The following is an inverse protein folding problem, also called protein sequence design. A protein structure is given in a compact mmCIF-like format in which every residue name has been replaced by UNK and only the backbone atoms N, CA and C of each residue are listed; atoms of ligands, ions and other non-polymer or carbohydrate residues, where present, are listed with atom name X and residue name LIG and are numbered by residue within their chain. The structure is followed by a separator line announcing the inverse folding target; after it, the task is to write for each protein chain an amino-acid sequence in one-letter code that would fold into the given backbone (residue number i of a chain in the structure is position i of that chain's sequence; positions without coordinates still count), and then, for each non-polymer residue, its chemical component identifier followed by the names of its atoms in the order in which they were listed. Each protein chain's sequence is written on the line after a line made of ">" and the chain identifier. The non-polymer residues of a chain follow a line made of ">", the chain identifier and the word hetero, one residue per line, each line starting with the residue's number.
data_IF_781488084803
#
_entry.id   IF_781488084803
#
_cell.length_a   1.000
_cell.length_b   1.000
_cell.length_c   1.000
_cell.angle_alpha   90.00
_cell.angle_beta   90.00
_cell.angle_gamma   90.00
#
_symmetry.space_group_name_H-M   'P 1'
#
loop_
_entity.id
_entity.type
_entity.pdbx_description
1 polymer ?
#
# COMPACT_ATOMS: atom_id res chain seq x y z
N UNK A 1 57.72 -38.74 19.92
CA UNK A 1 56.67 -37.92 20.69
C UNK A 1 56.76 -36.21 19.84
N UNK A 2 56.40 -35.32 19.70
CA UNK A 2 54.58 -35.02 19.64
C UNK A 2 54.85 -34.17 18.92
N UNK A 3 54.11 -33.88 17.17
CA UNK A 3 53.31 -33.31 17.08
C UNK A 3 53.12 -31.86 16.35
N UNK A 4 52.71 -31.19 15.37
CA UNK A 4 51.47 -31.27 14.46
C UNK A 4 51.33 -30.35 13.47
N UNK A 5 51.59 -30.14 12.19
CA UNK A 5 51.90 -28.99 11.34
C UNK A 5 50.51 -28.57 11.52
N UNK A 6 50.14 -27.59 11.90
CA UNK A 6 48.49 -26.54 11.47
C UNK A 6 48.73 -26.21 10.69
N UNK A 7 47.73 -26.55 9.36
CA UNK A 7 46.96 -25.81 8.14
C UNK A 7 45.80 -25.24 8.77
N UNK A 8 45.65 -23.86 9.10
CA UNK A 8 44.66 -23.35 8.76
C UNK A 8 44.03 -22.89 8.05
N UNK A 9 42.50 -23.78 7.87
CA UNK A 9 41.85 -23.60 6.48
C UNK A 9 40.90 -22.50 7.51
N UNK A 10 41.23 -21.03 6.49
CA UNK A 10 40.08 -19.64 6.65
C UNK A 10 38.67 -20.57 5.92
N UNK A 11 38.06 -20.85 6.45
CA UNK A 11 36.67 -20.45 6.29
C UNK A 11 36.07 -19.63 5.83
N UNK A 12 36.36 -18.84 4.60
CA UNK A 12 35.89 -17.47 4.17
C UNK A 12 34.43 -17.86 3.88
N UNK A 13 33.17 -17.26 4.82
CA UNK A 13 31.89 -17.82 4.59
C UNK A 13 31.60 -15.75 3.75
N UNK A 14 31.92 -15.86 2.63
CA UNK A 14 31.29 -15.08 2.12
C UNK A 14 29.38 -15.03 1.95
N UNK A 15 29.19 -14.44 3.14
CA UNK A 15 27.63 -13.87 3.47
C UNK A 15 27.18 -12.77 1.88
N UNK A 16 26.59 -13.00 1.49
CA UNK A 16 26.49 -12.67 -0.38
C UNK A 16 25.61 -11.03 0.60
N UNK A 17 26.34 -10.53 0.57
CA UNK A 17 25.38 -9.01 0.96
C UNK A 17 24.65 -8.63 -0.33
N UNK A 18 23.39 -9.20 -0.63
CA UNK A 18 22.52 -9.32 -1.93
C UNK A 18 21.84 -7.89 -1.23
N UNK A 19 22.22 -6.32 -1.85
CA UNK A 19 21.93 -5.23 -1.92
C UNK A 19 20.68 -5.41 -2.20
N UNK A 20 19.49 -4.46 -1.03
CA UNK A 20 18.37 -4.54 -1.32
C UNK A 20 18.17 -3.05 -2.10
N UNK A 21 17.01 -3.35 -3.32
CA UNK A 21 17.46 -1.77 -4.06
C UNK A 21 15.81 -1.36 -3.64
N UNK A 22 15.49 -0.06 -3.08
CA UNK A 22 14.43 0.51 -2.57
C UNK A 22 14.10 1.51 -3.56
N UNK A 23 12.55 1.86 -4.25
CA UNK A 23 11.87 2.06 -5.59
C UNK A 23 11.51 2.49 -5.25
N UNK A 24 11.29 4.40 -5.32
CA UNK A 24 10.15 5.15 -4.55
C UNK A 24 9.25 5.39 -5.93
N UNK A 25 7.59 5.29 -5.35
CA UNK A 25 6.87 5.85 -6.37
C UNK A 25 7.37 7.40 -7.19
N UNK A 26 6.53 7.36 -7.98
CA UNK A 26 6.05 8.27 -8.74
C UNK A 26 4.90 8.68 -8.17
N UNK A 27 4.58 9.70 -7.09
CA UNK A 27 3.49 9.79 -6.81
C UNK A 27 2.33 10.79 -7.55
N UNK A 28 3.12 11.39 -8.95
CA UNK A 28 2.57 12.37 -9.54
C UNK A 28 1.58 11.28 -10.90
N UNK A 29 2.50 10.52 -10.79
CA UNK A 29 1.84 9.43 -11.89
C UNK A 29 1.20 8.28 -11.87
N UNK A 30 0.87 8.60 -10.24
CA UNK A 30 -0.22 6.96 -9.19
C UNK A 30 -1.12 7.58 -9.32
N UNK A 31 -2.01 6.57 -9.14
CA UNK A 31 -3.39 6.79 -9.16
C UNK A 31 -4.32 6.14 -8.44
N UNK A 32 -5.10 6.15 -6.91
CA UNK A 32 -5.98 5.45 -6.51
C UNK A 32 -7.11 5.71 -6.99
N UNK A 33 -7.52 4.61 -7.33
CA UNK A 33 -9.97 4.90 -7.79
C UNK A 33 -9.98 3.92 -6.58
N UNK A 34 -11.02 4.76 -6.27
CA UNK A 34 -12.06 4.26 -5.12
C UNK A 34 -13.32 3.87 -5.49
N UNK A 35 -14.37 3.12 -4.88
CA UNK A 35 -15.74 2.93 -5.40
C UNK A 35 -16.08 2.39 -3.93
N UNK A 36 -17.52 3.38 -3.70
CA UNK A 36 -18.35 3.24 -2.26
C UNK A 36 -19.27 2.90 -2.66
N UNK A 37 -20.27 1.81 -2.23
CA UNK A 37 -21.15 1.54 -2.13
C UNK A 37 -22.52 1.79 -1.42
N UNK A 38 -23.50 2.24 -1.30
CA UNK A 38 -24.42 2.20 -0.91
C UNK A 38 -26.13 1.57 -1.65
N UNK A 39 -26.86 1.25 -0.53
CA UNK A 39 -28.13 0.50 -0.61
C UNK A 39 -29.02 1.30 -2.15
N UNK A 40 -28.83 2.67 -1.80
CA UNK A 40 -29.13 3.15 -3.45
C UNK A 40 -28.18 3.37 -4.13
N UNK A 41 -27.42 3.09 -4.39
CA UNK A 41 -26.47 2.92 -5.35
C UNK A 41 -24.78 2.89 -5.39
N UNK A 42 -23.67 4.01 -6.25
CA UNK A 42 -22.60 3.92 -5.73
C UNK A 42 -21.81 5.14 -5.80
N UNK A 43 -20.73 5.22 -5.75
CA UNK A 43 -20.04 6.50 -6.15
C UNK A 43 -18.73 5.98 -6.12
N UNK A 44 -17.65 7.25 -7.31
CA UNK A 44 -16.39 6.55 -7.50
C UNK A 44 -15.65 8.09 -7.21
N UNK A 45 -14.59 7.79 -7.08
CA UNK A 45 -13.25 9.04 -7.07
C UNK A 45 -12.25 8.21 -6.85
N UNK A 46 -11.21 9.07 -7.04
CA UNK A 46 -9.57 9.13 -6.57
C UNK A 46 -9.30 9.38 -5.39
N UNK A 47 -8.37 9.35 -4.84
CA UNK A 47 -7.27 9.59 -3.30
C UNK A 47 -5.89 9.68 -4.42
N UNK A 48 -4.96 10.79 -3.82
CA UNK A 48 -3.96 10.87 -3.66
C UNK A 48 -2.78 10.35 -3.48
N UNK A 49 -1.66 9.42 -3.75
CA UNK A 49 -0.26 8.95 -3.14
C UNK A 49 0.18 10.43 -2.32
N UNK A 50 0.69 10.05 -1.05
CA UNK A 50 1.72 11.06 -0.43
C UNK A 50 2.73 10.67 -1.15
N UNK A 51 3.39 9.18 -0.38
CA UNK A 51 4.42 8.79 -0.50
C UNK A 51 4.17 7.43 -0.77
N UNK A 52 5.47 6.42 -1.33
CA UNK A 52 5.12 5.07 -1.59
C UNK A 52 6.89 4.64 -1.68
N UNK A 53 7.36 3.36 -0.98
CA UNK A 53 8.19 2.58 -1.46
C UNK A 53 8.04 1.46 -1.64
N UNK A 54 8.41 0.55 -2.93
CA UNK A 54 9.05 -0.92 -3.16
C UNK A 54 10.38 -1.50 -3.25
N UNK A 55 10.35 -2.28 -1.95
CA UNK A 55 11.55 -2.79 -1.93
C UNK A 55 11.81 -3.91 -2.98
N UNK A 56 12.81 -3.87 -3.52
CA UNK A 56 13.53 -5.12 -4.80
C UNK A 56 14.77 -5.95 -3.77
N UNK A 57 14.73 -7.67 -4.20
CA UNK A 57 15.95 -8.22 -4.12
C UNK A 57 16.31 -9.11 -4.79
N UNK A 58 17.38 -8.93 -5.92
CA UNK A 58 17.14 -10.05 -6.76
C UNK A 58 16.27 -9.85 -8.20
N UNK A 59 15.38 -8.82 -7.96
CA UNK A 59 14.69 -8.37 -8.74
C UNK A 59 13.41 -8.95 -8.89
N UNK A 60 13.07 -9.34 -7.99
CA UNK A 60 11.63 -9.98 -6.69
C UNK A 60 11.41 -8.73 -5.86
N UNK A 61 9.69 -8.72 -5.81
CA UNK A 61 9.59 -7.67 -4.77
C UNK A 61 9.55 -8.58 -3.36
N UNK A 62 10.07 -7.99 -2.42
CA UNK A 62 9.84 -8.06 -0.87
C UNK A 62 9.21 -7.44 0.11
N UNK A 63 9.16 -6.38 -0.17
CA UNK A 63 8.77 -5.64 0.91
C UNK A 63 8.35 -4.08 0.33
N UNK A 64 7.16 -3.52 0.65
CA UNK A 64 6.73 -2.04 0.80
C UNK A 64 5.69 -1.67 1.39
N UNK A 65 5.83 -0.13 1.35
CA UNK A 65 5.10 0.88 1.75
C UNK A 65 4.29 2.28 1.23
N UNK A 66 3.48 2.51 1.44
CA UNK A 66 2.55 3.86 0.99
C UNK A 66 1.46 4.21 1.85
N UNK A 67 1.90 5.69 1.47
CA UNK A 67 1.44 6.58 2.59
C UNK A 67 -0.14 7.03 1.51
N UNK A 68 -1.19 7.31 1.32
CA UNK A 68 -2.29 8.21 0.98
C UNK A 68 -2.62 9.28 1.69
N UNK A 69 -2.60 10.60 0.62
CA UNK A 69 -3.17 11.62 1.41
C UNK A 69 -4.35 11.95 1.13
N UNK A 70 -5.31 11.53 2.49
CA UNK A 70 -6.45 11.74 2.50
C UNK A 70 -7.49 12.86 2.30
N UNK A 71 -6.65 14.30 2.27
CA UNK A 71 -7.29 15.84 2.49
C UNK A 71 -7.42 15.24 0.67
N UNK A 72 -6.47 14.67 0.10
CA UNK A 72 -6.91 14.90 -1.33
C UNK A 72 -8.08 14.13 -1.83
N UNK A 73 -9.39 13.19 -1.20
CA UNK A 73 -10.43 12.65 -1.36
C UNK A 73 -11.23 13.21 -2.66
N UNK A 74 -11.74 13.22 -3.78
CA UNK A 74 -12.44 13.67 -4.52
C UNK A 74 -13.59 12.62 -5.39
N UNK A 75 -14.53 12.95 -5.64
CA UNK A 75 -15.73 12.60 -6.35
C UNK A 75 -15.48 12.70 -7.87
N UNK A 76 -15.64 11.26 -8.55
CA UNK A 76 -15.10 12.03 -9.97
C UNK A 76 -16.90 11.77 -11.35
N UNK A 77 -17.90 11.26 -10.47
CA UNK A 77 -19.12 10.87 -11.10
C UNK A 77 -20.09 11.88 -10.94
N UNK A 78 -19.72 13.01 -10.04
CA UNK A 78 -20.79 14.00 -10.00
C UNK A 78 -20.09 15.16 -10.37
N UNK A 79 -21.36 16.24 -11.01
CA UNK A 79 -21.08 17.54 -10.78
C UNK A 79 -21.50 18.23 -9.71
N UNK A 80 -20.99 19.51 -8.88
CA UNK A 80 -21.59 20.49 -7.89
C UNK A 80 -22.70 20.50 -7.70
N UNK A 81 -23.58 20.70 -9.19
CA UNK A 81 -25.11 20.74 -8.88
C UNK A 81 -25.39 19.24 -8.65
N UNK A 82 -24.69 18.47 -9.03
CA UNK A 82 -25.66 17.16 -8.76
C UNK A 82 -24.77 16.70 -7.32
N UNK A 83 -24.49 17.73 -6.29
CA UNK A 83 -23.68 17.48 -5.43
C UNK A 83 -22.50 16.88 -5.01
N UNK A 84 -21.54 16.96 -5.60
CA UNK A 84 -20.13 16.88 -5.81
C UNK A 84 -19.80 17.54 -4.43
N UNK A 85 -19.67 18.47 -3.81
CA UNK A 85 -18.99 19.11 -2.56
C UNK A 85 -19.73 18.82 -1.58
N UNK A 86 -21.06 18.30 -1.64
CA UNK A 86 -21.49 17.86 -0.39
C UNK A 86 -21.56 16.48 -0.29
N UNK A 87 -21.07 15.62 -1.04
CA UNK A 87 -20.00 13.95 -0.77
C UNK A 87 -18.90 14.40 -0.29
N UNK A 88 -18.35 15.08 -0.99
CA UNK A 88 -16.68 15.00 -0.38
C UNK A 88 -16.60 15.74 0.54
N UNK A 89 -17.16 16.60 1.31
CA UNK A 89 -17.42 17.32 2.67
C UNK A 89 -17.78 16.19 3.28
N UNK A 90 -18.71 15.75 3.30
CA UNK A 90 -18.94 14.33 4.01
C UNK A 90 -17.57 13.01 3.92
N UNK A 91 -17.08 12.55 3.00
CA UNK A 91 -16.26 11.75 3.12
C UNK A 91 -15.28 12.67 4.03
N UNK A 92 -14.89 14.02 4.05
CA UNK A 92 -13.93 14.55 4.93
C UNK A 92 -14.02 14.38 6.20
N UNK A 93 -15.19 14.56 6.87
CA UNK A 93 -15.65 14.86 7.88
C UNK A 93 -15.36 13.82 9.01
N UNK A 94 -15.52 14.14 10.15
CA UNK A 94 -15.19 13.58 11.34
C UNK A 94 -15.99 11.92 11.40
N UNK A 95 -16.91 11.97 11.01
CA UNK A 95 -18.15 10.60 11.09
C UNK A 95 -17.77 9.82 9.44
N UNK A 96 -17.07 10.13 8.69
CA UNK A 96 -16.64 9.30 7.82
C UNK A 96 -14.98 9.10 7.88
N UNK A 97 -14.44 9.63 6.90
CA UNK A 97 -12.77 9.71 6.61
C UNK A 97 -12.24 10.37 8.32
N UNK A 98 -12.45 11.61 8.92
CA UNK A 98 -12.02 12.55 9.52
C UNK A 98 -10.71 13.11 8.97
N UNK A 99 -10.50 13.90 7.65
CA UNK A 99 -9.35 13.86 6.89
C UNK A 99 -8.42 15.38 7.65
N UNK A 100 -9.08 15.98 8.15
CA UNK A 100 -8.65 17.08 9.07
C UNK A 100 -7.82 16.42 10.28
N UNK A 101 -8.65 15.20 10.47
CA UNK A 101 -7.63 14.81 12.21
C UNK A 101 -6.63 13.76 11.79
N UNK A 102 -7.29 12.98 10.46
CA UNK A 102 -5.86 11.90 10.21
C UNK A 102 -5.78 12.51 8.35
N UNK A 103 -5.36 12.95 8.25
CA UNK A 103 -4.42 13.52 7.08
C UNK A 103 -4.10 12.24 5.99
N UNK A 104 -3.87 11.18 6.98
CA UNK A 104 -2.92 9.77 6.03
C UNK A 104 -3.39 8.79 6.07
N UNK A 105 -4.08 8.03 5.67
CA UNK A 105 -4.20 6.67 5.69
C UNK A 105 -2.70 5.94 5.18
N UNK A 106 -2.40 4.86 5.62
CA UNK A 106 -0.77 3.93 5.37
C UNK A 106 -1.35 2.63 5.06
N UNK A 107 -0.50 2.23 4.20
CA UNK A 107 -0.27 0.12 4.01
C UNK A 107 1.25 0.15 4.55
N UNK A 108 1.29 -1.40 5.40
CA UNK A 108 2.86 -1.73 5.32
C UNK A 108 2.48 -2.92 5.15
N UNK A 109 3.34 -3.38 3.93
CA UNK A 109 3.57 -5.13 4.20
C UNK A 109 4.22 -5.29 5.02
N UNK A 110 3.60 -6.85 5.27
CA UNK A 110 3.94 -7.87 6.57
C UNK A 110 4.30 -9.22 5.73
N UNK A 111 4.09 -9.46 4.41
CA UNK A 111 4.60 -10.62 3.71
C UNK A 111 4.66 -10.47 2.63
N UNK A 112 5.33 -10.92 2.14
CA UNK A 112 5.08 -10.93 0.15
C UNK A 112 5.42 -12.40 -0.14
N UNK A 113 4.80 -12.43 -1.14
CA UNK A 113 4.78 -14.50 -1.81
C UNK A 113 4.68 -14.41 -2.95
N UNK A 114 5.47 -14.30 -3.34
CA UNK A 114 5.76 -14.60 -5.36
C UNK A 114 4.98 -15.73 -5.70
N UNK A 115 4.12 -15.36 -6.58
CA UNK A 115 2.94 -16.34 -7.20
C UNK A 115 2.94 -16.79 -8.80
N UNK A 116 4.92 -16.36 -9.09
CA UNK A 116 4.99 -16.62 -10.78
C UNK A 116 4.32 -15.39 -11.85
N UNK A 117 4.85 -15.12 -12.75
CA UNK A 117 4.30 -14.50 -13.60
C UNK A 117 4.32 -12.49 -13.25
N UNK A 118 5.42 -12.42 -12.31
CA UNK A 118 5.29 -10.95 -11.76
C UNK A 118 4.10 -10.57 -10.85
N UNK A 119 3.46 -12.25 -10.13
CA UNK A 119 2.34 -11.88 -9.25
C UNK A 119 2.69 -11.86 -8.22
N UNK A 120 2.52 -11.19 -6.77
CA UNK A 120 2.44 -11.06 -5.68
C UNK A 120 1.39 -11.52 -4.81
N UNK A 121 1.42 -11.93 -3.69
CA UNK A 121 0.37 -12.27 -2.74
C UNK A 121 1.04 -11.54 -1.58
N UNK A 122 0.16 -10.68 -1.15
CA UNK A 122 0.69 -9.50 -0.02
C UNK A 122 -0.36 -9.71 1.12
N UNK A 123 0.23 -9.93 2.19
CA UNK A 123 -0.14 -9.20 3.46
C UNK A 123 0.04 -7.77 3.84
N UNK A 124 -0.88 -7.14 4.27
CA UNK A 124 -0.52 -5.86 4.71
C UNK A 124 -1.27 -5.38 6.18
N UNK A 125 -0.59 -4.39 6.84
CA UNK A 125 -1.41 -3.78 8.01
C UNK A 125 -1.58 -2.26 6.88
N UNK A 126 -3.17 -2.14 6.94
CA UNK A 126 -3.89 -1.12 6.00
C UNK A 126 -4.06 -0.17 7.87
N UNK A 127 -3.82 1.05 7.39
CA UNK A 127 -3.94 1.88 8.47
C UNK A 127 -4.92 2.97 8.35
N UNK A 128 -6.29 3.35 8.43
CA UNK A 128 -7.25 4.34 7.91
C UNK A 128 -7.93 5.04 9.58
N UNK A 129 -8.07 6.56 9.19
CA UNK A 129 -8.39 6.93 10.81
C UNK A 129 -7.64 6.46 12.23
N UNK A 130 -6.52 6.47 11.52
CA UNK A 130 -5.72 6.15 13.27
C UNK A 130 -6.28 4.37 13.78
N UNK A 131 -7.02 3.58 12.97
CA UNK A 131 -7.02 1.97 13.08
C UNK A 131 -6.26 1.32 12.64
N UNK A 132 -5.63 0.21 12.65
CA UNK A 132 -5.24 -0.67 11.68
C UNK A 132 -5.62 -1.91 11.73
N UNK A 133 -6.05 -2.52 10.60
CA UNK A 133 -6.47 -3.79 10.60
C UNK A 133 -5.59 -4.62 9.11
N UNK A 134 -5.31 -5.66 8.39
CA UNK A 134 -4.71 -6.61 8.10
C UNK A 134 -5.90 -6.92 6.62
N UNK A 135 -4.84 -6.69 5.74
CA UNK A 135 -5.75 -6.80 4.32
C UNK A 135 -4.78 -8.09 3.45
N UNK A 136 -5.49 -8.46 2.71
CA UNK A 136 -4.57 -9.37 1.79
C UNK A 136 -4.97 -9.04 0.38
N UNK A 137 -3.60 -8.91 -0.63
CA UNK A 137 -4.22 -8.54 -2.24
C UNK A 137 -2.86 -8.86 -3.13
N UNK A 138 -3.55 -9.37 -4.27
CA UNK A 138 -2.66 -10.08 -5.40
C UNK A 138 -1.82 -8.49 -5.76
N UNK A 139 -0.88 -8.05 -6.10
CA UNK A 139 0.16 -7.13 -6.60
C UNK A 139 0.58 -7.49 -7.79
N UNK A 140 0.27 -7.47 -9.30
CA UNK A 140 1.05 -7.42 -10.26
C UNK A 140 2.26 -6.44 -10.46
N UNK A 141 3.24 -7.02 -10.16
CA UNK A 141 4.81 -6.04 -10.78
C UNK A 141 4.45 -6.43 -12.42
N UNK A 142 5.33 -5.13 -12.97
CA UNK A 142 5.82 -4.85 -14.36
C UNK A 142 7.08 -4.20 -14.57
N UNK A 143 7.63 -4.04 -15.68
CA UNK A 143 8.58 -3.52 -15.78
C UNK A 143 9.30 -2.13 -14.98
N UNK A 144 7.84 -1.50 -15.08
CA UNK A 144 7.91 0.51 -13.84
C UNK A 144 6.73 0.54 -13.57
N UNK A 145 5.95 -0.69 -13.31
CA UNK A 145 4.31 -0.61 -12.70
C UNK A 145 3.99 -0.93 -11.43
N UNK A 146 2.98 -1.26 -11.08
CA UNK A 146 2.93 -2.36 -9.57
C UNK A 146 0.93 -1.65 -9.92
N UNK A 147 0.37 -2.96 -9.72
CA UNK A 147 -1.19 -2.52 -10.37
C UNK A 147 -1.79 -3.71 -9.17
N UNK A 148 -2.57 -3.27 -8.36
CA UNK A 148 -3.90 -4.03 -7.32
C UNK A 148 -5.16 -3.78 -7.25
N UNK A 149 -6.16 -4.55 -7.28
CA UNK A 149 -7.33 -4.20 -6.93
C UNK A 149 -8.00 -4.84 -5.42
N UNK A 150 -8.20 -4.31 -4.12
CA UNK A 150 -9.27 -4.85 -3.36
C UNK A 150 -9.83 -4.59 -2.49
N UNK A 151 -10.91 -5.13 -1.88
CA UNK A 151 -11.97 -4.67 -1.14
C UNK A 151 -11.59 -4.43 0.23
N UNK A 152 -11.75 -3.24 0.65
CA UNK A 152 -11.64 -2.94 2.24
C UNK A 152 -13.13 -2.78 2.70
N UNK A 153 -13.21 -3.97 4.28
CA UNK A 153 -14.12 -3.50 4.86
C UNK A 153 -14.45 -2.53 6.18
N UNK A 154 -14.64 -0.67 5.49
CA UNK A 154 -14.33 0.34 6.36
C UNK A 154 -15.03 0.03 7.41
N UNK A 155 -15.87 -0.76 8.33
CA UNK A 155 -16.09 -0.70 9.41
C UNK A 155 -15.23 -1.17 10.42
N UNK A 156 -14.37 -1.76 9.85
CA UNK A 156 -12.75 -2.33 10.78
C UNK A 156 -12.07 -1.07 10.69
N UNK A 157 -12.54 0.22 10.77
CA UNK A 157 -12.21 1.77 10.81
C UNK A 157 -12.75 2.80 11.54
N UNK A 158 -14.09 2.04 12.11
CA UNK A 158 -15.14 3.26 12.70
C UNK A 158 -16.01 4.03 11.61
N UNK A 159 -16.09 3.12 10.36
CA UNK A 159 -17.00 4.02 8.95
C UNK A 159 -18.17 3.33 8.83
N UNK A 160 -19.57 3.55 9.06
CA UNK A 160 -20.42 2.70 9.65
C UNK A 160 -21.40 3.05 8.43
N UNK A 161 -21.39 4.48 7.58
CA UNK A 161 -22.52 5.14 6.72
C UNK A 161 -22.57 4.36 5.42
#
# INVERSE_FOLDING_TARGET
>A
MKTIKSIALALFIAAGISASAQTKIDASKSVIKWTGHKVTGKHEGTVKFQDGTLSMKGGKLTDGNFVVNMTTISVTDLTADQGKDKLEGHLKADDFFGADKYPTAKVDFTSVKEKGNGVYAVTANLTIKGKTAPVAFDLKVGKNTATTSFKIDRTKYDIKY
#
